data_IF_446928462315
#
_entry.id   IF_446928462315
#
_cell.length_a   1.000
_cell.length_b   1.000
_cell.length_c   1.000
_cell.angle_alpha   90.00
_cell.angle_beta   90.00
_cell.angle_gamma   90.00
#
_symmetry.space_group_name_H-M   'P 1'
#
loop_
_entity.id
_entity.type
_entity.pdbx_description
1 polymer ?
#
# COMPACT_ATOMS: atom_id res chain seq x y z
N UNK A 1 8.02 27.33 -1.26
CA UNK A 1 7.69 27.00 0.39
C UNK A 1 6.96 27.85 1.07
N UNK A 2 5.69 27.48 1.70
CA UNK A 2 5.31 28.79 2.27
C UNK A 2 5.91 28.33 4.10
N UNK A 3 6.68 29.30 4.44
CA UNK A 3 6.73 29.32 6.18
C UNK A 3 5.50 28.50 7.03
N UNK A 4 5.86 26.89 7.43
CA UNK A 4 4.54 26.09 7.95
C UNK A 4 3.35 26.78 8.72
N UNK A 5 3.93 27.77 10.21
CA UNK A 5 3.31 28.94 10.59
C UNK A 5 2.16 29.70 9.53
N UNK A 6 2.99 30.36 8.60
CA UNK A 6 2.15 31.46 8.12
C UNK A 6 0.82 30.87 7.42
N UNK A 7 1.25 29.50 6.96
CA UNK A 7 -0.11 28.71 6.07
C UNK A 7 -0.99 28.66 6.84
N UNK A 8 -1.15 28.23 8.18
CA UNK A 8 -2.00 27.95 9.10
C UNK A 8 -3.01 28.51 9.45
N UNK A 9 -1.98 29.96 10.03
CA UNK A 9 -2.59 31.66 10.32
C UNK A 9 -3.42 31.72 8.89
N UNK A 10 -2.86 31.52 8.06
CA UNK A 10 -3.71 32.24 6.76
C UNK A 10 -5.02 31.38 6.67
N UNK A 11 -5.52 30.14 6.91
CA UNK A 11 -6.56 29.67 6.90
C UNK A 11 -7.05 29.43 7.72
N UNK A 12 -6.73 30.54 8.94
CA UNK A 12 -7.46 30.53 9.78
C UNK A 12 -7.79 29.74 11.11
N UNK A 13 -6.62 28.60 10.88
CA UNK A 13 -6.21 28.01 12.21
C UNK A 13 -5.33 27.79 13.11
N UNK A 14 -5.32 27.47 14.59
CA UNK A 14 -4.34 27.67 15.38
C UNK A 14 -2.79 27.13 14.86
N UNK A 15 -2.05 26.62 15.93
CA UNK A 15 -0.69 26.18 15.99
C UNK A 15 -0.38 25.37 15.35
N UNK A 16 0.43 24.56 14.48
CA UNK A 16 0.84 23.88 13.37
C UNK A 16 0.02 22.30 14.30
N UNK A 17 0.60 21.80 15.75
CA UNK A 17 0.17 20.99 16.42
C UNK A 17 -1.36 20.44 16.51
N UNK A 18 -1.88 21.81 16.66
CA UNK A 18 -3.39 21.47 17.04
C UNK A 18 -4.26 21.54 16.03
N UNK A 19 -3.98 22.27 14.66
CA UNK A 19 -4.89 21.87 13.22
C UNK A 19 -4.61 20.46 12.90
N UNK A 20 -3.76 19.76 12.82
CA UNK A 20 -4.10 18.27 12.92
C UNK A 20 -4.40 17.41 13.64
N UNK A 21 -4.61 17.94 14.71
CA UNK A 21 -5.28 17.27 15.84
C UNK A 21 -4.62 16.05 16.51
N UNK A 22 -3.53 15.89 15.89
CA UNK A 22 -2.20 14.66 16.71
C UNK A 22 -1.27 14.59 17.49
N UNK A 23 -1.52 16.21 18.21
CA UNK A 23 -0.30 16.26 19.09
C UNK A 23 0.83 15.93 19.44
N UNK A 24 1.60 15.53 17.46
CA UNK A 24 2.80 15.80 17.09
C UNK A 24 3.54 17.44 16.80
N UNK A 25 3.95 18.19 18.40
CA UNK A 25 4.72 18.56 18.22
C UNK A 25 5.50 19.30 16.94
N UNK A 26 6.39 18.19 16.47
CA UNK A 26 7.28 17.82 15.31
C UNK A 26 6.33 18.33 14.24
N UNK A 27 5.36 17.70 14.06
CA UNK A 27 4.57 18.31 12.66
C UNK A 27 4.28 16.42 11.83
N UNK A 28 5.17 15.61 12.80
CA UNK A 28 5.27 13.98 11.60
C UNK A 28 4.21 14.13 11.09
N UNK A 29 3.08 13.86 12.29
CA UNK A 29 1.49 13.43 11.34
C UNK A 29 1.23 14.09 10.37
N UNK A 30 1.15 15.34 10.80
CA UNK A 30 0.18 16.37 9.87
C UNK A 30 0.82 16.31 8.76
N UNK A 31 2.37 16.16 8.10
CA UNK A 31 3.52 16.22 6.86
C UNK A 31 3.27 15.04 6.43
N UNK A 32 2.27 14.16 6.43
CA UNK A 32 2.64 12.97 5.57
C UNK A 32 2.05 13.08 4.56
N UNK A 33 3.05 12.60 3.57
CA UNK A 33 2.93 12.28 1.58
C UNK A 33 3.23 11.38 1.39
N UNK A 34 1.67 11.15 0.42
CA UNK A 34 1.71 9.92 -0.65
C UNK A 34 1.35 10.33 -1.50
N UNK A 35 1.75 9.48 -2.75
CA UNK A 35 1.82 9.61 -4.45
C UNK A 35 1.61 8.67 -5.15
N UNK A 36 0.88 8.94 -5.97
CA UNK A 36 0.13 7.80 -6.86
C UNK A 36 -0.10 7.97 -8.30
N UNK A 37 0.17 7.17 -9.50
CA UNK A 37 -0.40 7.44 -10.98
C UNK A 37 -2.08 6.62 -10.66
N UNK A 38 -3.07 7.38 -11.18
CA UNK A 38 -4.09 6.75 -11.77
C UNK A 38 -4.98 7.79 -13.14
N UNK A 39 -5.77 6.43 -13.84
CA UNK A 39 -6.37 6.78 -14.82
C UNK A 39 -7.90 6.91 -14.76
N UNK A 40 -7.82 8.56 -14.03
CA UNK A 40 -9.20 9.04 -13.33
C UNK A 40 -10.13 9.11 -14.65
N UNK A 41 -9.99 9.21 -15.70
CA UNK A 41 -10.79 9.15 -17.12
C UNK A 41 -10.79 8.13 -17.94
N UNK A 42 -10.35 6.68 -17.19
CA UNK A 42 -10.12 5.55 -17.88
C UNK A 42 -9.18 5.44 -18.67
N UNK A 43 -8.76 3.80 -18.85
CA UNK A 43 -7.52 3.60 -19.55
C UNK A 43 -6.96 4.31 -20.94
N UNK A 44 -7.77 4.83 -21.50
CA UNK A 44 -7.94 5.39 -22.69
C UNK A 44 -7.37 6.50 -22.95
N UNK A 45 -7.16 7.21 -21.53
CA UNK A 45 -6.79 8.51 -21.75
C UNK A 45 -5.83 8.68 -20.78
N UNK A 46 -5.32 10.23 -20.54
CA UNK A 46 -3.49 10.41 -20.02
C UNK A 46 -4.17 10.19 -18.60
N UNK A 47 -2.98 9.64 -17.72
CA UNK A 47 -3.20 9.58 -16.25
C UNK A 47 -2.94 10.80 -15.60
N UNK A 48 -3.50 11.03 -14.24
CA UNK A 48 -2.98 12.03 -13.62
C UNK A 48 -2.24 11.60 -12.04
N UNK A 49 -1.47 12.79 -11.57
CA UNK A 49 -0.79 12.17 -10.89
C UNK A 49 -1.75 12.60 -9.13
N UNK A 50 -1.74 12.03 -8.90
CA UNK A 50 -2.63 11.69 -7.21
C UNK A 50 -1.69 11.82 -6.03
N UNK A 51 -2.03 13.32 -5.43
CA UNK A 51 -1.12 13.49 -4.04
C UNK A 51 -1.55 13.96 -3.00
N UNK A 52 -1.31 13.10 -1.41
CA UNK A 52 -1.93 13.22 -0.57
C UNK A 52 -1.15 13.75 0.52
N UNK A 53 -2.06 13.90 1.33
CA UNK A 53 -1.13 14.80 2.56
C UNK A 53 -2.30 14.95 3.82
N UNK A 54 -1.64 14.41 5.13
CA UNK A 54 -2.53 14.08 6.12
C UNK A 54 -3.03 12.82 6.03
N UNK A 55 -2.94 12.07 6.96
CA UNK A 55 -4.06 10.81 6.86
C UNK A 55 -4.15 10.58 8.36
N UNK A 56 -3.73 10.87 9.39
CA UNK A 56 -4.05 10.43 10.61
C UNK A 56 -5.54 11.35 11.58
N UNK A 57 -5.46 12.83 10.49
CA UNK A 57 -6.96 13.56 11.03
C UNK A 57 -7.59 14.16 9.77
N UNK A 58 -7.44 15.59 9.17
CA UNK A 58 -7.41 15.87 7.94
C UNK A 58 -6.61 15.47 6.66
N UNK A 59 -7.55 14.89 5.60
CA UNK A 59 -6.71 14.66 4.52
C UNK A 59 -7.46 15.39 3.44
N UNK A 60 -6.30 15.35 2.58
CA UNK A 60 -6.25 16.35 1.33
C UNK A 60 -5.70 15.49 0.30
N UNK A 61 -6.84 14.86 -1.12
CA UNK A 61 -6.14 14.36 -2.15
C UNK A 61 -6.17 15.34 -3.07
N UNK A 62 -5.12 15.54 -4.07
CA UNK A 62 -4.71 16.38 -5.11
C UNK A 62 -4.69 15.36 -6.17
N UNK A 63 -5.58 15.88 -7.23
CA UNK A 63 -5.25 15.28 -8.50
C UNK A 63 -5.44 16.02 -9.62
N UNK A 64 -4.01 15.83 -10.48
CA UNK A 64 -3.17 16.66 -11.62
C UNK A 64 -2.82 16.30 -12.95
N UNK A 65 -3.29 16.72 -13.43
CA UNK A 65 -3.00 16.50 -15.10
C UNK A 65 -2.03 16.83 -15.36
N UNK A 66 -0.97 16.24 -16.69
CA UNK A 66 -0.11 17.12 -17.01
C UNK A 66 -0.48 16.64 -18.97
N UNK A 67 -0.61 17.97 -19.51
CA UNK A 67 -1.02 17.87 -20.67
C UNK A 67 0.29 17.77 -21.79
N UNK A 68 1.41 18.00 -20.99
CA UNK A 68 3.15 17.56 -21.83
C UNK A 68 3.80 19.67 -22.04
N UNK A 69 2.89 20.32 -20.92
CA UNK A 69 3.41 21.46 -20.81
C UNK A 69 3.18 22.14 -19.78
N UNK A 70 2.00 22.48 -19.22
CA UNK A 70 1.34 22.52 -17.98
C UNK A 70 0.83 21.49 -17.20
N UNK A 71 0.66 21.50 -15.87
CA UNK A 71 0.18 20.81 -14.75
C UNK A 71 -1.05 22.13 -13.82
N UNK A 72 -2.24 21.04 -14.64
CA UNK A 72 -3.50 21.36 -14.06
C UNK A 72 -4.46 20.74 -12.78
N UNK A 73 -4.53 21.24 -12.05
CA UNK A 73 -5.93 20.56 -11.02
C UNK A 73 -6.79 20.18 -11.59
N UNK A 74 -7.32 18.98 -11.49
CA UNK A 74 -8.43 18.49 -11.65
C UNK A 74 -9.54 18.42 -10.96
N UNK A 75 -9.39 18.17 -9.58
CA UNK A 75 -9.80 17.90 -8.81
C UNK A 75 -9.06 17.96 -7.26
N UNK A 76 -9.36 18.95 -6.34
CA UNK A 76 -8.99 18.66 -4.74
C UNK A 76 -10.13 18.18 -3.83
N UNK A 77 -10.06 16.84 -3.32
CA UNK A 77 -11.08 16.67 -2.08
C UNK A 77 -10.54 17.29 -0.55
N UNK A 78 -11.10 17.43 0.21
CA UNK A 78 -10.77 17.66 1.54
C UNK A 78 -11.48 16.59 2.49
N UNK A 79 -11.31 15.82 2.99
CA UNK A 79 -12.21 15.58 4.47
C UNK A 79 -11.75 16.17 5.81
N UNK A 80 -12.23 17.68 5.71
CA UNK A 80 -11.48 18.39 7.45
C UNK A 80 -12.12 18.12 8.49
N UNK A 81 -13.21 16.88 8.56
CA UNK A 81 -14.35 16.62 9.78
C UNK A 81 -14.30 15.23 9.44
N UNK A 82 -14.72 14.21 10.46
CA UNK A 82 -15.29 12.93 10.10
C UNK A 82 -16.73 12.92 10.00
N UNK A 83 -17.23 14.13 9.19
CA UNK A 83 -18.65 14.03 8.91
C UNK A 83 -18.76 14.76 7.74
N UNK A 84 -17.57 15.73 7.07
CA UNK A 84 -17.89 16.10 5.86
C UNK A 84 -16.75 15.47 5.38
N UNK A 85 -17.53 16.28 3.98
CA UNK A 85 -16.08 16.44 2.69
C UNK A 85 -16.62 16.94 1.69
N UNK A 86 -15.72 17.98 1.23
CA UNK A 86 -15.84 18.70 -0.02
C UNK A 86 -14.86 18.09 -1.40
N UNK A 87 -15.01 18.97 -2.56
CA UNK A 87 -14.41 18.36 -3.54
C UNK A 87 -14.21 19.92 -4.07
N UNK A 88 -12.64 20.32 -4.75
CA UNK A 88 -12.78 22.02 -5.45
C UNK A 88 -12.65 21.53 -6.71
N UNK A 89 -12.28 22.52 -7.66
CA UNK A 89 -11.29 22.85 -8.93
C UNK A 89 -10.66 23.32 -8.46
N UNK A 90 -9.88 23.55 -9.75
CA UNK A 90 -8.46 24.39 -9.80
C UNK A 90 -8.41 25.75 -8.94
N UNK A 91 -9.54 26.72 -8.89
CA UNK A 91 -9.75 27.86 -8.70
C UNK A 91 -9.90 27.88 -7.35
N UNK A 92 -10.30 26.38 -6.14
CA UNK A 92 -10.96 26.54 -5.00
C UNK A 92 -12.55 26.11 -5.01
N UNK A 93 -12.88 26.43 -6.29
CA UNK A 93 -14.41 26.44 -5.71
C UNK A 93 -15.09 25.35 -5.73
N UNK A 94 -15.76 24.61 -4.44
CA UNK A 94 -16.78 23.55 -4.61
C UNK A 94 -17.11 23.14 -5.32
N UNK A 95 -17.16 22.36 -5.92
CA UNK A 95 -17.91 21.29 -6.70
C UNK A 95 -18.72 20.19 -6.67
N UNK A 96 -18.29 19.73 -5.34
CA UNK A 96 -19.23 18.56 -4.94
C UNK A 96 -19.03 18.77 -3.49
N UNK A 97 -19.63 18.58 -2.64
CA UNK A 97 -19.82 18.46 -1.18
C UNK A 97 -20.64 17.62 -0.62
N UNK A 98 -20.50 16.42 0.48
CA UNK A 98 -21.78 15.81 1.64
C UNK A 98 -21.60 16.25 2.89
N UNK A 99 -22.53 16.18 3.87
CA UNK A 99 -22.19 17.00 4.85
C UNK A 99 -22.86 15.61 5.72
N UNK A 100 -22.97 15.51 7.54
CA UNK A 100 -23.68 14.62 8.45
C UNK A 100 -22.94 13.29 8.06
N UNK A 101 -22.06 12.81 7.57
CA UNK A 101 -22.09 11.36 7.20
C UNK A 101 -21.28 10.63 8.57
N UNK A 102 -21.14 9.20 8.62
CA UNK A 102 -21.13 8.42 9.93
C UNK A 102 -19.41 8.79 9.76
N UNK A 103 -19.13 8.55 8.57
CA UNK A 103 -17.45 8.44 8.27
C UNK A 103 -16.90 8.93 7.33
N UNK A 104 -16.14 9.73 6.60
CA UNK A 104 -15.34 10.66 5.77
C UNK A 104 -14.02 10.00 5.55
N UNK A 105 -13.01 10.71 4.63
CA UNK A 105 -11.48 10.13 4.75
C UNK A 105 -10.89 10.67 5.96
N UNK A 106 -11.16 11.48 6.51
CA UNK A 106 -10.53 11.98 7.65
C UNK A 106 -10.32 10.89 9.12
N UNK A 107 -9.38 11.12 9.34
CA UNK A 107 -8.56 9.88 10.10
C UNK A 107 -8.71 8.40 9.36
N UNK A 108 -8.40 8.32 8.58
CA UNK A 108 -8.97 6.80 7.54
C UNK A 108 -7.83 6.44 6.78
N UNK A 109 -6.83 7.52 6.39
CA UNK A 109 -5.79 6.92 5.38
C UNK A 109 -4.41 5.74 6.48
N UNK A 110 -3.63 4.87 5.45
CA UNK A 110 -2.91 4.45 5.42
C UNK A 110 -1.59 4.70 5.78
N UNK A 111 -0.33 4.10 5.66
CA UNK A 111 1.17 4.41 4.89
C UNK A 111 1.55 4.75 3.94
N UNK A 112 0.57 3.82 2.95
CA UNK A 112 0.75 3.78 1.38
C UNK A 112 -1.02 4.14 0.96
N UNK A 113 -0.90 4.53 -0.15
CA UNK A 113 -2.11 4.26 -1.11
C UNK A 113 -2.26 3.33 -2.49
N UNK A 114 -3.12 2.94 -2.72
CA UNK A 114 -2.88 1.98 -3.96
C UNK A 114 -4.26 2.92 -4.65
N UNK A 115 -3.84 2.11 -6.27
CA UNK A 115 -5.27 2.58 -7.46
C UNK A 115 -5.54 1.06 -7.55
N UNK A 116 -6.61 1.48 -8.26
CA UNK A 116 -7.43 0.43 -9.15
C UNK A 116 -8.58 0.70 -9.47
N UNK A 117 -9.33 -0.07 -10.53
CA UNK A 117 -10.13 0.02 -11.95
C UNK A 117 -11.38 -0.64 -11.26
N UNK A 118 -12.49 -0.13 -10.42
CA UNK A 118 -13.76 -0.91 -9.75
C UNK A 118 -14.85 -0.86 -10.13
N UNK A 119 -15.27 0.30 -11.71
CA UNK A 119 -15.96 0.54 -12.36
C UNK A 119 -15.63 1.53 -13.86
N UNK A 120 -14.42 1.11 -14.19
CA UNK A 120 -13.91 1.54 -15.29
C UNK A 120 -13.21 2.60 -15.66
N UNK A 121 -13.04 3.52 -13.83
CA UNK A 121 -11.77 4.68 -14.33
C UNK A 121 -10.89 4.24 -13.17
N UNK A 122 -9.90 4.28 -12.61
CA UNK A 122 -9.34 4.40 -11.21
C UNK A 122 -9.82 5.37 -10.44
N UNK A 123 -9.77 4.53 -9.12
CA UNK A 123 -9.98 4.72 -7.75
C UNK A 123 -9.01 4.71 -6.52
N UNK A 124 -9.09 5.78 -5.60
CA UNK A 124 -8.01 5.38 -4.86
C UNK A 124 -8.41 5.04 -3.43
N UNK A 125 -7.81 3.39 -3.39
CA UNK A 125 -7.63 3.15 -1.69
C UNK A 125 -6.80 3.78 -1.10
N UNK A 126 -7.23 4.27 -0.13
CA UNK A 126 -6.76 5.66 0.91
C UNK A 126 -6.49 5.41 2.00
N UNK A 127 -6.41 4.01 2.46
CA UNK A 127 -6.74 2.99 3.49
C UNK A 127 -7.97 2.92 3.86
N UNK A 128 -8.83 2.69 5.22
CA UNK A 128 -10.16 2.44 5.38
C UNK A 128 -10.93 3.25 4.87
N UNK A 129 -10.71 4.47 4.22
CA UNK A 129 -11.73 5.10 3.22
C UNK A 129 -11.20 4.97 1.48
N UNK A 130 -11.95 5.18 0.39
CA UNK A 130 -11.81 5.19 -0.88
C UNK A 130 -12.17 6.24 -1.44
N UNK A 131 -11.78 7.38 -2.72
CA UNK A 131 -11.91 8.34 -3.10
C UNK A 131 -12.39 7.76 -4.77
N UNK A 132 -13.34 7.97 -5.18
CA UNK A 132 -13.45 8.06 -6.42
C UNK A 132 -12.85 9.01 -7.68
N UNK A 133 -13.09 8.47 -9.15
CA UNK A 133 -12.43 8.79 -9.59
C UNK A 133 -12.27 10.53 -10.57
N UNK A 134 -13.56 10.87 -9.66
CA UNK A 134 -13.97 12.26 -9.31
C UNK A 134 -13.96 13.30 -8.72
N UNK A 135 -13.60 12.20 -7.58
CA UNK A 135 -12.71 13.22 -6.08
C UNK A 135 -13.45 12.77 -5.22
N UNK A 136 -15.27 12.36 -5.66
CA UNK A 136 -16.06 12.51 -4.05
C UNK A 136 -15.54 11.64 -3.38
N UNK A 137 -16.10 10.84 -2.04
CA UNK A 137 -15.64 9.78 -1.19
C UNK A 137 -16.71 8.18 -1.63
N UNK A 138 -15.62 7.47 -2.41
CA UNK A 138 -16.82 6.42 -2.33
C UNK A 138 -17.06 5.54 -1.40
N UNK A 139 -16.40 5.41 -0.67
CA UNK A 139 -16.87 4.58 0.87
C UNK A 139 -15.99 5.13 1.60
N UNK A 140 -16.18 4.84 3.60
CA UNK A 140 -15.02 4.81 4.65
C UNK A 140 -16.38 3.88 5.58
N UNK A 141 -15.07 3.12 5.72
CA UNK A 141 -15.16 1.90 6.76
C UNK A 141 -15.77 2.39 8.07
N UNK A 142 -14.89 3.83 8.40
CA UNK A 142 -14.56 4.23 9.75
C UNK A 142 -13.63 3.28 10.71
N UNK A 143 -12.94 2.27 10.08
CA UNK A 143 -12.30 2.07 11.09
C UNK A 143 -10.55 2.36 11.61
N UNK A 144 -10.36 3.59 11.10
CA UNK A 144 -9.26 4.05 11.19
C UNK A 144 -7.86 4.32 10.55
N UNK A 145 -6.91 5.04 11.34
CA UNK A 145 -5.82 4.98 10.68
C UNK A 145 -5.50 3.43 10.69
N UNK A 146 -4.07 2.82 9.27
CA UNK A 146 -3.74 1.72 9.65
C UNK A 146 -1.68 1.46 8.85
N UNK A 147 -1.10 -0.07 9.10
CA UNK A 147 -0.01 0.50 8.35
C UNK A 147 0.24 -0.05 6.94
N UNK A 148 -0.20 -0.97 7.17
CA UNK A 148 -0.22 -2.01 5.75
C UNK A 148 -1.90 -2.18 5.08
N UNK A 149 -1.37 -1.80 3.37
CA UNK A 149 -2.62 -1.95 2.59
C UNK A 149 -2.30 -2.98 1.55
N UNK A 150 -3.11 -4.03 1.35
CA UNK A 150 -2.97 -4.48 -0.15
C UNK A 150 -4.24 -4.62 -0.59
N UNK A 151 -4.51 -3.85 -2.41
CA UNK A 151 -5.35 -3.87 -3.46
C UNK A 151 -5.28 -4.66 -4.40
N UNK A 152 -5.83 -5.66 -4.41
CA UNK A 152 -5.74 -6.76 -5.89
C UNK A 152 -7.20 -7.58 -6.30
N UNK A 153 -7.08 -8.88 -7.33
CA UNK A 153 -7.59 -9.72 -7.20
C UNK A 153 -7.51 -10.90 -6.30
N UNK A 154 -7.83 -10.55 -4.83
CA UNK A 154 -7.25 -11.28 -3.48
C UNK A 154 -7.83 -12.32 -3.51
N UNK A 155 -9.22 -12.76 -3.76
CA UNK A 155 -10.44 -13.96 -3.64
C UNK A 155 -10.75 -14.04 -5.47
N UNK A 156 -10.23 -14.82 -6.18
CA UNK A 156 -10.94 -14.89 -7.51
C UNK A 156 -11.68 -15.88 -7.98
N UNK A 157 -12.68 -16.05 -6.97
CA UNK A 157 -14.26 -16.59 -6.65
C UNK A 157 -14.91 -15.92 -6.91
N UNK A 158 -14.70 -14.06 -6.18
CA UNK A 158 -15.52 -12.97 -5.76
C UNK A 158 -15.61 -11.94 -7.42
N UNK A 159 -16.55 -11.51 -8.32
CA UNK A 159 -16.08 -10.71 -9.00
C UNK A 159 -15.16 -9.49 -8.69
N UNK A 160 -14.36 -8.55 -9.45
CA UNK A 160 -14.01 -7.04 -8.82
C UNK A 160 -11.89 -7.72 -8.05
N UNK A 161 -11.97 -6.42 -7.14
CA UNK A 161 -10.74 -5.95 -6.18
C UNK A 161 -11.64 -6.63 -4.80
N UNK A 162 -10.54 -6.97 -4.22
CA UNK A 162 -10.16 -6.39 -2.62
C UNK A 162 -9.19 -5.90 -1.99
N UNK A 163 -9.45 -5.25 -0.86
CA UNK A 163 -8.77 -4.50 -0.17
C UNK A 163 -8.36 -5.50 1.47
N UNK A 164 -7.50 -6.00 1.93
CA UNK A 164 -6.75 -6.62 3.03
C UNK A 164 -5.91 -5.14 3.55
N UNK A 165 -6.08 -4.84 4.98
CA UNK A 165 -5.66 -3.61 5.42
C UNK A 165 -5.30 -3.56 6.87
N UNK A 166 -4.39 -3.42 8.13
CA UNK A 166 -4.08 -3.49 9.22
C UNK A 166 -4.46 -2.23 9.70
N UNK A 167 -5.03 -2.24 10.99
CA UNK A 167 -5.13 -1.03 11.89
C UNK A 167 -4.17 -0.88 13.15
N UNK A 168 -3.86 0.42 13.35
CA UNK A 168 -3.12 1.06 14.62
C UNK A 168 -4.40 1.74 15.18
N UNK A 169 -5.68 1.77 15.18
CA UNK A 169 -6.91 2.18 15.85
C UNK A 169 -7.84 1.13 16.36
N UNK A 170 -8.45 1.86 17.96
CA UNK A 170 -9.10 0.45 18.00
C UNK A 170 -10.24 -0.09 17.25
N UNK A 171 -11.06 -1.01 17.32
CA UNK A 171 -10.57 -2.00 18.00
C UNK A 171 -9.33 -3.23 17.18
N UNK A 172 -8.39 -2.26 16.65
CA UNK A 172 -7.02 -3.13 15.88
C UNK A 172 -7.40 -4.24 15.46
N UNK A 173 -6.13 -4.69 14.20
CA UNK A 173 -6.41 -5.99 13.77
C UNK A 173 -6.50 -5.89 12.47
N UNK A 174 -7.44 -6.19 11.66
CA UNK A 174 -7.21 -6.36 10.06
C UNK A 174 -8.52 -6.70 9.53
N UNK A 175 -9.04 -6.24 8.68
CA UNK A 175 -9.98 -6.10 7.54
C UNK A 175 -9.82 -7.01 6.07
N UNK A 176 -10.70 -7.37 5.86
CA UNK A 176 -10.64 -7.93 4.08
C UNK A 176 -12.07 -7.51 3.66
N UNK A 177 -11.83 -6.63 2.55
CA UNK A 177 -12.73 -6.36 1.93
C UNK A 177 -13.09 -5.73 1.13
N UNK A 178 -14.44 -5.94 0.33
CA UNK A 178 -14.48 -5.09 -1.60
C UNK A 178 -14.04 -3.98 -1.74
N UNK A 179 -13.08 -3.75 -2.64
CA UNK A 179 -12.34 -3.03 -2.99
C UNK A 179 -13.85 -1.45 -3.65
N UNK A 180 -14.66 -1.67 -3.81
CA UNK A 180 -15.69 -1.27 -4.66
C UNK A 180 -16.98 -0.81 -3.64
N UNK A 181 -17.67 -1.21 -2.38
CA UNK A 181 -18.40 -1.24 -1.77
C UNK A 181 -17.76 -0.27 -0.43
N UNK A 182 -16.76 -1.25 0.24
CA UNK A 182 -16.00 -1.04 1.43
C UNK A 182 -16.87 -1.90 2.16
N UNK A 183 -17.31 -3.29 1.62
CA UNK A 183 -18.42 -4.01 2.33
C UNK A 183 -17.16 -4.80 2.83
N UNK A 184 -17.29 -5.44 4.26
CA UNK A 184 -16.11 -6.17 4.91
C UNK A 184 -16.25 -7.66 4.62
N UNK A 185 -16.09 -8.28 4.42
CA UNK A 185 -15.68 -9.87 4.24
C UNK A 185 -15.53 -10.89 5.13
N UNK A 186 -14.35 -10.53 5.76
CA UNK A 186 -14.14 -11.01 6.99
C UNK A 186 -13.18 -9.81 8.05
N UNK A 187 -12.80 -10.30 9.09
CA UNK A 187 -12.09 -9.40 10.10
C UNK A 187 -11.45 -9.97 10.99
N UNK A 188 -10.15 -9.94 11.66
CA UNK A 188 -9.86 -10.11 12.64
C UNK A 188 -9.56 -9.08 13.73
N UNK A 189 -9.48 -9.43 15.41
CA UNK A 189 -9.28 -8.50 16.21
C UNK A 189 -8.31 -8.29 16.85
N UNK A 190 -7.55 -7.39 17.31
CA UNK A 190 -6.20 -7.79 18.05
C UNK A 190 -6.37 -6.61 19.03
N UNK A 191 -5.29 -7.04 20.20
CA UNK A 191 -5.46 -6.11 21.60
C UNK A 191 -4.38 -5.24 21.45
N UNK A 192 -3.49 -4.72 20.23
CA UNK A 192 -2.61 -3.64 20.13
C UNK A 192 -2.78 -3.36 18.91
N UNK A 193 -1.71 -2.33 18.28
CA UNK A 193 -1.96 -1.53 17.40
C UNK A 193 -0.92 -2.31 16.03
N UNK A 194 -1.57 -2.97 15.08
CA UNK A 194 -0.93 -4.04 14.24
C UNK A 194 -0.79 -3.68 13.38
N UNK A 195 0.87 -3.26 13.24
CA UNK A 195 1.72 -2.13 12.37
C UNK A 195 2.37 -3.49 11.39
N UNK A 196 1.50 -4.63 10.89
CA UNK A 196 2.18 -5.34 9.63
C UNK A 196 1.06 -6.06 9.20
N UNK A 197 1.19 -6.58 8.10
CA UNK A 197 -0.02 -7.38 7.62
C UNK A 197 0.42 -7.32 6.21
N UNK A 198 0.46 -8.72 4.94
CA UNK A 198 0.70 -8.74 4.20
C UNK A 198 -0.51 -9.88 3.54
N UNK A 199 -0.81 -9.41 2.35
CA UNK A 199 -1.98 -10.34 1.39
C UNK A 199 -0.53 -11.64 0.32
N UNK A 200 -0.76 -12.55 0.22
CA UNK A 200 0.49 -13.11 -0.54
C UNK A 200 -0.07 -14.20 -1.19
N UNK A 201 -0.09 -14.78 -2.35
CA UNK A 201 -0.43 -16.51 -2.99
C UNK A 201 0.69 -17.43 -2.27
N UNK A 202 0.74 -17.98 -1.82
CA UNK A 202 1.67 -18.42 -0.48
C UNK A 202 1.53 -19.67 -0.78
N UNK A 203 0.34 -20.16 -1.00
CA UNK A 203 0.28 -21.51 -1.17
C UNK A 203 -1.02 -22.48 -1.60
N UNK A 204 -0.77 -23.08 -3.30
CA UNK A 204 -1.10 -23.22 -4.28
C UNK A 204 -2.00 -24.67 -4.11
N UNK A 205 -2.03 -24.64 -2.98
CA UNK A 205 -3.31 -25.48 -2.06
C UNK A 205 -4.60 -25.18 -2.07
N UNK A 206 -4.40 -23.82 -1.93
CA UNK A 206 -5.89 -22.94 -1.51
C UNK A 206 -5.92 -21.73 -3.08
N UNK A 207 -6.84 -21.48 -3.49
CA UNK A 207 -6.53 -20.58 -4.19
C UNK A 207 -7.61 -19.39 -3.62
N UNK A 208 -6.65 -18.54 -4.56
CA UNK A 208 -6.97 -16.94 -3.91
C UNK A 208 -5.33 -16.45 -2.85
N UNK A 209 -5.28 -15.39 -2.42
CA UNK A 209 -4.12 -15.40 -1.35
C UNK A 209 -4.37 -15.59 -0.01
N UNK A 210 -3.19 -16.01 0.30
CA UNK A 210 -3.19 -15.78 2.13
C UNK A 210 -2.88 -14.29 3.00
N UNK A 211 -3.51 -13.94 4.01
CA UNK A 211 -3.34 -12.68 4.94
C UNK A 211 -3.27 -13.36 5.87
N UNK A 212 -2.02 -12.53 6.71
CA UNK A 212 -1.49 -12.69 7.92
C UNK A 212 -1.46 -10.99 8.27
N UNK A 213 -1.10 -11.13 9.77
CA UNK A 213 -0.74 -9.88 10.40
C UNK A 213 0.25 -10.23 11.94
N UNK A 214 0.82 -8.95 12.43
CA UNK A 214 1.85 -8.88 13.32
C UNK A 214 1.35 -9.75 14.90
N UNK A 215 -0.04 -9.67 14.78
CA UNK A 215 -0.68 -9.95 15.61
C UNK A 215 -1.55 -11.28 16.04
N UNK A 216 -2.17 -11.20 15.12
CA UNK A 216 -3.19 -12.88 14.21
C UNK A 216 -2.53 -13.82 14.83
N UNK A 217 -0.93 -14.03 14.36
CA UNK A 217 -0.53 -15.27 14.58
C UNK A 217 -1.27 -16.54 13.73
N UNK A 218 -2.09 -15.81 12.95
CA UNK A 218 -2.62 -17.31 12.28
C UNK A 218 -2.55 -16.24 10.37
N UNK A 219 -1.95 -17.64 9.53
CA UNK A 219 -1.86 -17.58 8.38
C UNK A 219 -3.92 -17.80 7.81
N UNK A 220 -4.65 -16.96 7.06
CA UNK A 220 -6.00 -16.98 6.56
C UNK A 220 -5.93 -16.99 5.23
N UNK A 221 -6.90 -17.81 4.63
CA UNK A 221 -6.88 -17.58 3.00
C UNK A 221 -7.69 -16.65 3.05
N UNK A 222 -7.97 -16.62 1.67
CA UNK A 222 -9.14 -15.34 0.98
C UNK A 222 -11.01 -15.24 1.80
N UNK A 223 -10.96 -16.56 2.22
CA UNK A 223 -12.27 -16.87 2.60
C UNK A 223 -12.48 -16.35 4.18
N UNK A 224 -10.98 -16.29 4.79
CA UNK A 224 -11.06 -16.13 6.58
C UNK A 224 -10.41 -17.46 7.08
N UNK A 225 -10.67 -18.56 6.46
CA UNK A 225 -9.90 -19.62 6.68
C UNK A 225 -8.77 -19.81 7.92
N UNK A 226 -8.35 -20.23 8.57
CA UNK A 226 -7.30 -20.47 9.40
C UNK A 226 -6.49 -21.77 8.57
N UNK A 227 -5.25 -21.17 8.21
CA UNK A 227 -4.48 -22.35 7.61
C UNK A 227 -3.60 -22.88 7.98
N UNK A 228 -2.70 -21.99 8.97
CA UNK A 228 -1.77 -21.87 10.00
C UNK A 228 -1.91 -21.32 10.94
N UNK A 229 -1.53 -21.56 12.09
CA UNK A 229 -1.89 -20.93 13.49
C UNK A 229 -0.30 -21.14 14.77
N UNK A 230 0.56 -21.30 14.44
CA UNK A 230 1.70 -21.34 14.66
C UNK A 230 2.60 -19.97 14.64
N UNK A 231 2.59 -19.57 15.86
CA UNK A 231 3.16 -18.46 15.99
C UNK A 231 4.72 -18.10 15.80
N UNK A 232 5.28 -19.69 16.45
CA UNK A 232 7.00 -19.60 15.96
C UNK A 232 7.19 -19.89 14.65
N UNK A 233 6.05 -19.90 13.74
CA UNK A 233 6.48 -20.40 11.83
C UNK A 233 5.85 -19.40 11.11
N UNK A 234 5.42 -17.83 11.50
CA UNK A 234 4.63 -17.21 11.10
C UNK A 234 6.02 -16.26 9.46
N UNK A 235 5.29 -16.51 8.28
CA UNK A 235 6.00 -16.03 7.86
C UNK A 235 6.68 -14.58 7.74
N UNK A 236 7.34 -14.49 6.89
CA UNK A 236 7.81 -12.72 7.15
C UNK A 236 5.89 -11.73 6.13
N UNK A 237 6.53 -10.73 6.42
CA UNK A 237 5.14 -9.54 6.06
C UNK A 237 5.72 -8.35 5.95
N UNK A 238 6.80 -8.51 4.98
CA UNK A 238 6.96 -6.85 4.64
C UNK A 238 6.90 -6.94 3.04
N UNK A 239 7.34 -7.81 2.23
CA UNK A 239 6.56 -7.64 0.87
C UNK A 239 6.57 -9.06 0.25
N UNK A 240 5.29 -9.38 -1.10
CA UNK A 240 5.77 -10.52 -1.47
C UNK A 240 6.65 -10.02 -2.58
N UNK A 241 6.92 -11.07 -3.57
CA UNK A 241 8.05 -11.10 -4.29
C UNK A 241 7.43 -12.45 -5.67
N UNK A 242 7.79 -12.31 -6.91
CA UNK A 242 7.61 -13.12 -7.41
C UNK A 242 9.35 -13.40 -7.78
N UNK A 243 9.90 -14.45 -7.11
CA UNK A 243 11.11 -14.93 -7.34
C UNK A 243 11.78 -16.59 -8.11
N UNK A 244 11.00 -17.28 -7.37
CA UNK A 244 11.10 -18.59 -7.85
C UNK A 244 10.71 -19.21 -9.36
N UNK A 245 10.56 -19.74 -9.62
CA UNK A 245 10.22 -20.97 -10.98
C UNK A 245 8.72 -21.56 -10.89
N UNK A 246 7.63 -21.23 -10.22
CA UNK A 246 6.40 -21.41 -9.80
C UNK A 246 6.04 -20.38 -9.94
N UNK A 247 4.10 -20.15 -9.48
CA UNK A 247 3.12 -19.11 -9.71
C UNK A 247 3.02 -18.44 -8.18
N UNK A 248 3.17 -19.03 -7.02
CA UNK A 248 3.33 -19.02 -5.95
C UNK A 248 4.04 -17.62 -5.23
N UNK A 249 4.00 -16.92 -4.44
CA UNK A 249 5.06 -15.76 -4.08
C UNK A 249 5.82 -16.12 -3.18
N UNK A 250 6.97 -15.60 -3.42
CA UNK A 250 8.09 -15.34 -2.07
C UNK A 250 8.21 -14.24 -1.15
N UNK A 251 8.59 -14.31 -0.25
CA UNK A 251 8.08 -13.01 0.42
C UNK A 251 9.84 -12.30 0.27
N UNK A 252 9.92 -11.44 0.81
CA UNK A 252 11.17 -10.20 0.71
C UNK A 252 11.01 -9.37 2.13
N UNK A 253 12.15 -9.78 2.79
CA UNK A 253 12.21 -9.04 4.19
C UNK A 253 13.48 -8.83 4.63
N UNK A 254 14.06 -8.23 5.39
CA UNK A 254 15.25 -7.63 6.25
C UNK A 254 15.32 -8.36 7.76
N UNK A 255 17.20 -8.73 7.35
CA UNK A 255 17.38 -8.81 8.99
C UNK A 255 17.06 -7.55 9.97
N UNK A 256 17.77 -8.25 11.07
CA UNK A 256 17.52 -6.96 12.72
C UNK A 256 18.72 -6.46 12.64
N UNK A 257 18.57 -5.23 13.06
CA UNK A 257 20.14 -4.12 13.30
C UNK A 257 21.21 -4.99 13.40
N UNK A 258 22.62 -4.30 13.04
CA UNK A 258 22.71 -3.00 12.42
C UNK A 258 22.16 -3.33 11.08
N UNK A 259 22.25 -4.18 10.36
CA UNK A 259 22.93 -4.27 9.18
C UNK A 259 21.46 -4.26 7.93
N UNK A 260 19.89 -4.40 8.48
CA UNK A 260 19.58 -4.43 7.74
C UNK A 260 19.59 -5.25 6.40
N UNK A 261 19.92 -6.45 6.36
CA UNK A 261 20.40 -6.78 5.28
C UNK A 261 18.96 -7.54 4.34
N UNK A 262 18.97 -7.70 3.05
CA UNK A 262 17.64 -8.08 2.64
C UNK A 262 17.77 -9.46 2.37
N UNK A 263 16.38 -10.59 2.52
CA UNK A 263 16.53 -11.81 2.41
C UNK A 263 15.20 -12.11 1.99
N UNK A 264 15.58 -13.60 1.42
CA UNK A 264 13.44 -14.29 1.09
C UNK A 264 13.37 -15.61 1.49
N UNK A 265 11.95 -15.76 1.55
CA UNK A 265 11.55 -16.83 2.44
C UNK A 265 10.62 -17.45 1.36
N UNK A 266 10.61 -18.70 1.69
CA UNK A 266 9.44 -19.64 0.76
C UNK A 266 8.48 -19.94 1.81
N UNK A 267 7.00 -20.16 1.14
CA UNK A 267 6.10 -20.91 1.91
C UNK A 267 6.39 -22.43 1.60
N UNK A 268 6.25 -23.11 2.61
CA UNK A 268 6.22 -24.85 1.97
C UNK A 268 5.37 -25.41 2.35
N UNK A 269 4.24 -24.86 2.49
CA UNK A 269 2.73 -25.31 3.12
C UNK A 269 2.54 -25.66 4.17
N UNK A 270 3.29 -25.41 5.56
CA UNK A 270 3.61 -25.62 6.50
C UNK A 270 3.82 -24.26 7.18
N UNK A 271 4.96 -23.79 7.20
CA UNK A 271 6.12 -22.92 7.42
C UNK A 271 6.44 -21.66 6.16
N UNK A 272 7.22 -20.58 6.57
CA UNK A 272 8.27 -20.38 5.75
C UNK A 272 9.71 -20.84 5.88
N UNK A 273 10.71 -20.70 4.91
CA UNK A 273 11.90 -21.65 4.98
C UNK A 273 12.63 -20.79 4.44
N UNK A 274 14.11 -20.45 4.75
CA UNK A 274 14.28 -19.17 3.83
C UNK A 274 14.78 -19.57 2.68
N UNK A 275 14.92 -18.76 1.82
CA UNK A 275 14.97 -19.50 -0.03
C UNK A 275 16.34 -18.78 -0.71
N UNK A 276 17.30 -19.75 -1.00
CA UNK A 276 18.71 -19.82 -0.80
C UNK A 276 18.51 -19.11 -2.75
N UNK A 277 19.70 -18.20 -3.28
CA UNK A 277 20.11 -17.78 -4.63
C UNK A 277 20.29 -19.09 -5.12
N UNK A 278 20.06 -19.23 -6.65
CA UNK A 278 20.41 -20.20 -7.29
C UNK A 278 22.08 -20.84 -7.15
N UNK A 279 22.89 -19.93 -6.68
CA UNK A 279 24.60 -20.02 -6.85
C UNK A 279 24.66 -20.79 -4.77
N UNK A 280 23.14 -21.28 -4.30
CA UNK A 280 23.36 -21.63 -2.58
C UNK A 280 23.73 -20.61 -1.45
N UNK A 281 24.10 -18.94 -2.10
CA UNK A 281 23.80 -18.45 -1.12
C UNK A 281 22.70 -17.58 -0.94
N UNK A 282 22.40 -16.98 0.33
CA UNK A 282 21.28 -16.00 0.21
C UNK A 282 21.44 -14.62 -0.25
N UNK A 283 20.37 -13.74 -0.57
CA UNK A 283 20.70 -12.87 -0.83
C UNK A 283 21.04 -11.48 0.17
N UNK A 284 21.00 -11.71 1.45
CA UNK A 284 21.28 -11.30 2.88
C UNK A 284 23.37 -11.27 2.58
N UNK A 285 23.54 -12.26 1.78
CA UNK A 285 25.59 -12.81 1.47
C UNK A 285 25.74 -12.04 0.28
N UNK A 286 24.82 -11.58 -0.51
CA UNK A 286 25.11 -10.52 -1.76
C UNK A 286 25.61 -9.22 -1.52
N UNK A 287 26.67 -8.95 -1.48
CA UNK A 287 26.95 -7.24 -1.37
C UNK A 287 27.19 -6.97 -0.05
N UNK A 288 26.88 -5.72 0.02
CA UNK A 288 26.61 -5.32 1.63
C UNK A 288 25.01 -4.57 1.13
N UNK A 289 24.22 -4.77 0.60
CA UNK A 289 23.28 -4.51 0.27
C UNK A 289 21.84 -4.36 1.51
N UNK A 290 21.41 -2.94 1.20
CA UNK A 290 20.94 -2.48 2.63
C UNK A 290 19.23 -2.05 2.26
N UNK A 291 17.81 -2.36 3.07
CA UNK A 291 16.77 -1.78 2.75
C UNK A 291 16.58 -0.42 3.36
N UNK A 292 15.76 0.30 2.43
CA UNK A 292 15.17 1.74 3.57
C UNK A 292 14.18 1.07 4.72
N UNK A 293 14.01 2.35 5.30
CA UNK A 293 13.04 2.21 6.37
C UNK A 293 13.35 1.35 7.60
N UNK A 294 14.64 1.31 7.74
CA UNK A 294 14.33 0.02 8.76
C UNK A 294 13.57 -1.28 8.50
N UNK A 295 12.86 -1.43 9.65
CA UNK A 295 12.15 -2.72 10.35
C UNK A 295 10.73 -2.81 8.71
N UNK A 296 10.45 -1.54 8.00
CA UNK A 296 9.89 -1.42 6.51
C UNK A 296 10.29 -2.48 5.94
N UNK A 297 11.60 -2.87 5.98
CA UNK A 297 12.49 -3.00 5.14
C UNK A 297 12.17 -2.74 3.27
N UNK A 298 11.72 -1.38 3.29
CA UNK A 298 11.97 -1.31 1.66
C UNK A 298 12.77 -1.22 0.66
N UNK A 299 12.40 -1.88 -0.48
CA UNK A 299 13.66 -1.78 -1.77
C UNK A 299 13.63 -0.22 -2.08
N UNK A 300 14.42 0.14 -3.33
CA UNK A 300 14.83 1.10 -3.74
C UNK A 300 13.77 1.04 -5.01
N UNK A 301 13.63 -0.01 -5.40
CA UNK A 301 12.74 -0.55 -6.31
C UNK A 301 12.70 -2.00 -6.00
N UNK A 302 11.08 -2.33 -6.91
CA UNK A 302 10.38 -3.95 -6.89
C UNK A 302 9.75 -4.05 -7.86
N UNK A 303 10.01 -4.36 -9.00
CA UNK A 303 9.28 -4.48 -10.25
C UNK A 303 9.70 -5.82 -11.06
N UNK A 304 9.01 -6.10 -12.10
CA UNK A 304 9.46 -7.08 -13.15
C UNK A 304 10.26 -6.12 -13.93
N UNK A 305 11.17 -5.67 -14.28
CA UNK A 305 12.34 -5.00 -14.81
C UNK A 305 12.94 -5.56 -16.10
N UNK A 306 12.80 -6.67 -16.22
CA UNK A 306 13.52 -7.46 -17.29
C UNK A 306 12.36 -8.11 -18.27
N UNK A 307 11.07 -7.73 -17.76
CA UNK A 307 10.37 -8.24 -18.61
C UNK A 307 9.94 -9.95 -18.62
N UNK A 308 10.41 -11.00 -17.85
CA UNK A 308 10.11 -12.18 -17.65
C UNK A 308 9.32 -13.11 -16.83
N UNK A 309 8.18 -11.55 -16.02
CA UNK A 309 7.79 -12.08 -15.21
C UNK A 309 7.53 -12.14 -13.57
N UNK A 310 9.29 -12.44 -13.32
CA UNK A 310 9.88 -12.70 -12.01
C UNK A 310 10.00 -10.84 -12.37
N UNK A 311 10.17 -10.66 -10.77
CA UNK A 311 10.31 -9.16 -10.01
C UNK A 311 11.92 -9.00 -9.94
N UNK A 312 12.42 -8.14 -10.22
CA UNK A 312 13.80 -7.72 -9.93
C UNK A 312 13.57 -6.68 -8.73
N UNK A 313 14.83 -7.02 -7.44
CA UNK A 313 14.65 -6.18 -7.00
C UNK A 313 16.10 -5.15 -6.31
N UNK A 314 15.51 -3.83 -6.14
CA UNK A 314 17.25 -2.84 -6.31
C UNK A 314 17.56 -2.09 -4.82
N UNK A 315 18.32 -2.56 -4.19
CA UNK A 315 18.87 -1.78 -3.41
C UNK A 315 20.30 -1.06 -3.23
N UNK A 316 20.25 0.09 -2.76
CA UNK A 316 21.64 0.90 -2.59
C UNK A 316 22.77 -0.60 -1.54
N UNK A 317 24.27 -0.16 -1.63
CA UNK A 317 25.28 -0.52 -1.37
C UNK A 317 25.68 0.50 -0.01
N UNK A 318 25.58 -0.09 1.45
CA UNK A 318 25.60 0.49 2.68
C UNK A 318 27.32 1.10 2.46
N UNK A 319 28.57 0.30 1.80
CA UNK A 319 29.57 0.61 1.79
C UNK A 319 30.08 1.98 0.96
N UNK A 320 29.06 2.05 0.14
CA UNK A 320 28.84 3.27 -1.49
C UNK A 320 27.95 3.40 -2.08
N UNK A 321 27.38 4.39 -1.52
CA UNK A 321 25.71 5.18 -1.57
C UNK A 321 25.80 5.67 -3.16
N UNK A 322 26.66 5.18 -3.65
CA UNK A 322 26.93 6.06 -5.35
C UNK A 322 26.44 4.32 -5.78
N UNK A 323 26.56 3.55 -5.50
CA UNK A 323 26.16 2.08 -6.28
C UNK A 323 24.58 1.55 -5.70
N UNK A 324 23.72 1.02 -6.90
CA UNK A 324 22.73 0.19 -6.56
C UNK A 324 23.28 -1.35 -7.14
N UNK A 325 22.94 -2.19 -6.16
CA UNK A 325 22.70 -3.23 -6.33
C UNK A 325 21.42 -4.05 -7.40
N UNK A 326 21.22 -4.34 -8.24
CA UNK A 326 19.97 -5.35 -8.70
C UNK A 326 20.08 -6.81 -8.86
N UNK A 327 19.17 -7.15 -8.00
CA UNK A 327 19.27 -8.26 -7.77
C UNK A 327 18.09 -8.81 -8.81
N UNK A 328 17.87 -10.24 -9.62
CA UNK A 328 17.53 -10.67 -10.88
C UNK A 328 17.60 -12.56 -10.35
N UNK A 329 16.44 -12.98 -10.61
CA UNK A 329 16.20 -14.83 -10.62
C UNK A 329 17.01 -15.17 -11.78
N UNK A 330 17.49 -16.03 -12.02
CA UNK A 330 17.93 -17.51 -13.15
C UNK A 330 17.32 -18.52 -12.89
N UNK A 331 16.32 -18.67 -11.66
CA UNK A 331 16.02 -19.82 -11.52
C UNK A 331 15.34 -21.01 -12.68
N UNK A 332 15.09 -21.93 -13.35
CA UNK A 332 14.56 -22.18 -14.33
C UNK A 332 12.73 -22.11 -13.94
N UNK A 333 12.23 -21.33 -14.91
CA UNK A 333 10.70 -21.67 -15.34
C UNK A 333 10.07 -22.17 -16.39
N UNK A 334 9.02 -23.31 -16.35
CA UNK A 334 7.93 -23.60 -17.52
C UNK A 334 6.94 -22.69 -17.21
N UNK A 335 6.63 -21.83 -17.21
CA UNK A 335 6.00 -20.42 -17.26
C UNK A 335 6.22 -19.93 -18.46
N UNK A 336 5.58 -19.35 -18.96
CA UNK A 336 5.70 -18.16 -20.21
C UNK A 336 4.24 -17.59 -19.72
N UNK A 337 4.68 -16.33 -18.97
CA UNK A 337 3.78 -15.34 -18.67
C UNK A 337 4.13 -13.83 -19.17
N UNK A 338 3.22 -12.71 -20.30
CA UNK A 338 3.75 -11.68 -20.58
C UNK A 338 4.53 -10.94 -19.16
N UNK A 339 5.20 -9.79 -19.27
CA UNK A 339 5.60 -9.07 -18.43
C UNK A 339 4.43 -8.66 -17.40
N UNK A 340 4.62 -8.53 -16.26
CA UNK A 340 3.48 -7.91 -15.11
C UNK A 340 3.35 -6.92 -15.33
N UNK A 341 4.10 -6.02 -15.75
CA UNK A 341 3.82 -4.24 -16.07
C UNK A 341 2.99 -4.51 -16.87
N UNK A 342 2.10 -6.17 -17.84
CA UNK A 342 1.09 -5.85 -18.45
C UNK A 342 0.04 -5.06 -18.22
N UNK A 343 -0.75 -5.84 -16.38
CA UNK A 343 -1.47 -5.85 -15.49
C UNK A 343 -1.14 -4.46 -15.32
N UNK A 344 -2.95 -3.96 -15.28
CA UNK A 344 -2.71 -2.06 -15.03
C UNK A 344 -2.30 -2.22 -13.74
N UNK A 345 -3.21 -2.72 -12.47
CA UNK A 345 -3.08 -2.46 -11.31
C UNK A 345 -1.26 -2.89 -10.98
N UNK A 346 -0.66 -3.73 -10.91
CA UNK A 346 0.56 -4.15 -10.70
C UNK A 346 1.83 -2.85 -11.31
N UNK A 347 1.26 -2.09 -12.87
CA UNK A 347 2.09 -1.39 -13.25
C UNK A 347 1.73 -0.09 -12.17
N UNK A 348 0.32 0.05 -11.81
CA UNK A 348 0.29 1.68 -11.11
C UNK A 348 0.72 1.61 -9.69
N UNK A 349 1.14 0.07 -9.05
CA UNK A 349 1.95 -0.22 -7.90
C UNK A 349 3.59 -0.06 -7.73
N UNK A 350 4.07 0.09 -9.51
CA UNK A 350 5.38 0.10 -9.16
C UNK A 350 5.49 1.73 -8.90
N UNK A 351 4.35 2.52 -9.07
CA UNK A 351 4.85 3.97 -8.99
C UNK A 351 4.58 4.60 -7.65
N UNK A 352 3.83 3.87 -6.91
CA UNK A 352 2.88 4.23 -5.28
C UNK A 352 4.08 3.40 -4.45
N UNK A 353 5.08 2.92 -4.70
CA UNK A 353 6.14 2.50 -3.81
C UNK A 353 7.06 3.04 -2.87
#
# INVERSE_FOLDING_TARGET
>A
QVAEGERLEADGFPAYSSVWGDKDDYGNRGERYLAGVAFLDGAAHRPSAVMCRGYYTRSYLWAVDFDGKQLTTKWLHASLTPHDWVVMDGDGKVIKEAHGLSATAFAQGAHSLAVGDVDGCDEITYGSAAINHDGSLLYSTGLGHGDALHLSDLDPDRPGLEVFMVHEERPYGSDFRDARTGEILYRTLDRDDTGRGVAADIDGRHRGFEMWSLDSKEVRDCHGKVIADDPSQMPAMNFRIYWDGDLQDELLANGRRPHFAPYLQKWNGKKAVPLPLSNGKHLSDMGHSVSNNWTKATPNLQADIFGDWREEVIYWDENDASHLNIFTTNIPTEYRIPTLMHDHIYRLSVAWQ
#
